data_IF_397848325532
#
_entry.id   IF_397848325532
#
_cell.length_a   1.000
_cell.length_b   1.000
_cell.length_c   1.000
_cell.angle_alpha   90.00
_cell.angle_beta   90.00
_cell.angle_gamma   90.00
#
_symmetry.space_group_name_H-M   'P 1'
#
loop_
_entity.id
_entity.type
_entity.pdbx_description
1 polymer ?
#
# COMPACT_ATOMS: atom_id res chain seq x y z
N UNK A 1 -11.34 -9.62 -29.79
CA UNK A 1 -10.82 -8.79 -28.72
C UNK A 1 -10.87 -9.91 -27.24
N UNK A 2 -9.97 -9.99 -27.00
CA UNK A 2 -9.10 -11.02 -26.02
C UNK A 2 -8.70 -9.44 -24.86
N UNK A 3 -9.30 -8.98 -24.20
CA UNK A 3 -8.32 -7.95 -22.87
C UNK A 3 -7.71 -8.80 -21.94
N UNK A 4 -6.32 -8.41 -22.12
CA UNK A 4 -5.25 -9.40 -21.47
C UNK A 4 -5.45 -9.89 -20.36
N UNK A 5 -5.49 -11.22 -19.93
CA UNK A 5 -4.78 -11.30 -18.09
C UNK A 5 -3.62 -10.79 -17.58
N UNK A 6 -2.87 -10.39 -18.62
CA UNK A 6 -1.54 -9.53 -17.74
C UNK A 6 -1.49 -8.49 -17.46
N UNK A 7 -2.35 -7.05 -17.96
CA UNK A 7 -2.38 -5.97 -17.42
C UNK A 7 -2.83 -6.44 -15.39
N UNK A 8 -3.76 -6.96 -15.19
CA UNK A 8 -4.41 -7.13 -14.20
C UNK A 8 -3.23 -7.36 -12.91
N UNK A 9 -2.17 -8.13 -13.23
CA UNK A 9 -1.59 -8.56 -12.77
C UNK A 9 -0.45 -7.56 -12.19
N UNK A 10 0.16 -6.94 -12.90
CA UNK A 10 0.72 -5.79 -13.58
C UNK A 10 0.67 -4.79 -12.30
N UNK A 11 -0.63 -4.28 -12.82
CA UNK A 11 -1.84 -3.29 -11.46
C UNK A 11 -1.97 -3.50 -10.44
N UNK A 12 -2.14 -4.72 -10.06
CA UNK A 12 -2.17 -4.68 -8.54
C UNK A 12 -0.69 -5.29 -7.89
N UNK A 13 0.05 -5.91 -8.66
CA UNK A 13 1.83 -5.43 -8.04
C UNK A 13 2.01 -3.55 -8.00
N UNK A 14 1.73 -3.22 -8.50
CA UNK A 14 2.15 -1.60 -8.34
C UNK A 14 1.47 -0.99 -7.05
N UNK A 15 -0.36 -1.47 -7.49
CA UNK A 15 -0.60 -0.47 -5.88
C UNK A 15 -0.32 -1.49 -4.59
N UNK A 16 0.33 -2.71 -4.78
CA UNK A 16 0.84 -2.97 -3.35
C UNK A 16 2.02 -2.69 -3.27
N UNK A 17 3.00 -2.07 -4.09
CA UNK A 17 3.86 -1.17 -3.84
C UNK A 17 3.90 0.38 -3.13
N UNK A 18 2.94 0.49 -3.96
CA UNK A 18 2.56 2.39 -3.46
C UNK A 18 1.83 2.05 -1.80
N UNK A 19 1.40 1.22 -2.09
CA UNK A 19 0.81 0.81 -0.13
C UNK A 19 1.74 0.60 1.24
N UNK A 20 3.00 -0.48 0.54
CA UNK A 20 4.24 -0.32 0.95
C UNK A 20 4.94 1.30 1.13
N UNK A 21 5.06 1.87 0.15
CA UNK A 21 5.82 3.36 0.10
C UNK A 21 5.27 3.92 1.37
N UNK A 22 3.76 3.69 1.09
CA UNK A 22 3.38 4.97 2.47
C UNK A 22 3.26 4.03 3.79
N UNK A 23 3.50 2.80 4.12
CA UNK A 23 3.74 2.31 5.08
C UNK A 23 5.20 2.70 5.39
N UNK A 24 5.97 2.77 4.96
CA UNK A 24 6.95 3.01 5.44
C UNK A 24 7.80 4.03 6.62
N UNK A 25 6.66 4.93 6.67
CA UNK A 25 6.65 6.28 7.30
C UNK A 25 6.02 6.04 8.67
N UNK A 26 4.91 5.29 8.66
CA UNK A 26 4.40 5.03 10.05
C UNK A 26 3.46 4.37 10.26
N UNK A 27 3.00 3.52 11.30
CA UNK A 27 1.64 2.82 11.11
C UNK A 27 -0.12 3.56 10.93
N UNK A 28 -0.16 2.98 9.69
CA UNK A 28 -1.49 3.55 9.16
C UNK A 28 -2.61 2.84 9.17
N UNK A 29 -3.89 3.56 9.78
CA UNK A 29 -5.09 2.85 9.32
C UNK A 29 -5.64 3.27 7.69
N UNK A 30 -6.47 1.88 6.81
CA UNK A 30 -7.29 2.75 5.81
C UNK A 30 -7.41 3.50 5.26
N UNK A 31 -8.19 4.62 6.28
CA UNK A 31 -8.56 5.39 5.20
C UNK A 31 -7.33 6.87 5.17
N UNK A 32 -6.63 6.68 6.16
CA UNK A 32 -5.21 7.23 5.81
C UNK A 32 -4.58 6.91 5.10
N UNK A 33 -4.32 5.63 5.04
CA UNK A 33 -3.44 4.80 3.72
C UNK A 33 -3.80 5.56 2.33
N UNK A 34 -5.35 5.35 2.05
CA UNK A 34 -6.07 5.83 0.75
C UNK A 34 -6.01 7.64 0.52
N UNK A 35 -6.20 8.51 2.15
CA UNK A 35 -5.66 9.85 1.66
C UNK A 35 -4.23 10.28 1.26
N UNK A 36 -3.05 9.36 2.25
CA UNK A 36 -1.96 9.61 1.75
C UNK A 36 -1.86 9.40 -0.04
N UNK A 37 -2.03 7.95 -0.22
CA UNK A 37 -2.23 7.46 -1.78
C UNK A 37 -2.66 8.10 -2.73
N UNK A 38 -3.93 9.01 -2.11
CA UNK A 38 -4.45 10.24 -3.53
C UNK A 38 -3.94 11.54 -2.83
N UNK A 39 -2.83 11.81 -2.30
CA UNK A 39 -2.19 13.20 -2.05
C UNK A 39 -1.76 13.50 -3.43
N UNK A 40 -1.70 14.71 -3.99
CA UNK A 40 -1.65 15.44 -5.39
C UNK A 40 -0.34 15.81 -5.26
N UNK A 41 0.47 16.04 -4.27
CA UNK A 41 1.70 16.17 -4.21
C UNK A 41 2.88 14.87 -4.43
N UNK A 42 2.06 13.62 -4.17
CA UNK A 42 3.02 12.55 -4.57
C UNK A 42 3.53 12.14 -5.86
N UNK A 43 4.57 12.26 -6.18
CA UNK A 43 5.33 11.60 -7.68
C UNK A 43 4.50 10.59 -8.26
N UNK A 44 4.28 9.73 -7.69
CA UNK A 44 3.52 8.21 -8.63
C UNK A 44 2.09 8.91 -9.07
N UNK A 45 1.15 9.75 -8.72
CA UNK A 45 0.54 10.41 -9.26
C UNK A 45 0.28 10.63 -10.59
N UNK A 46 1.53 10.62 -11.15
CA UNK A 46 1.78 11.63 -12.37
C UNK A 46 1.85 9.59 -13.70
N UNK A 47 1.72 8.44 -13.21
CA UNK A 47 1.88 7.49 -13.20
C UNK A 47 0.14 6.48 -12.96
N UNK A 48 -0.48 7.30 -12.07
CA UNK A 48 -1.89 6.45 -11.77
C UNK A 48 -2.95 7.44 -11.97
N UNK A 49 -3.49 7.31 -13.03
CA UNK A 49 -4.45 8.63 -13.87
C UNK A 49 -5.67 8.42 -12.65
N UNK A 50 -5.96 7.70 -11.78
CA UNK A 50 -7.13 7.95 -11.12
C UNK A 50 -6.51 7.51 -9.67
N UNK A 51 -8.01 8.07 -8.67
CA UNK A 51 -7.55 7.75 -7.25
C UNK A 51 -7.80 6.53 -6.96
N UNK A 52 -7.06 6.28 -5.93
CA UNK A 52 -7.78 4.48 -4.97
C UNK A 52 -8.64 4.91 -4.57
N UNK A 53 -9.05 3.71 -4.71
CA UNK A 53 -10.44 3.27 -4.36
C UNK A 53 -10.20 2.51 -2.73
N UNK A 54 -10.98 2.78 -1.66
CA UNK A 54 -10.91 1.66 -0.63
C UNK A 54 -11.14 0.17 -1.09
N UNK A 55 -12.02 -0.37 -2.17
CA UNK A 55 -11.22 -1.71 -2.60
C UNK A 55 -10.50 -2.06 -3.12
N UNK A 56 -9.64 -0.90 -3.90
CA UNK A 56 -8.14 -1.62 -4.23
C UNK A 56 -7.42 -1.73 -3.33
N UNK A 57 -6.93 -0.64 -1.87
CA UNK A 57 -6.38 -0.72 -1.11
C UNK A 57 -6.69 -1.96 -0.38
N UNK A 58 -7.65 -2.44 -0.13
CA UNK A 58 -8.28 -3.60 0.59
C UNK A 58 -7.53 -4.67 0.15
N UNK A 59 -7.85 -4.84 -1.54
CA UNK A 59 -7.55 -5.87 -1.92
C UNK A 59 -5.33 -5.97 -2.43
N UNK A 60 -5.19 -5.28 -2.17
CA UNK A 60 -3.73 -5.20 -2.05
C UNK A 60 -3.37 -5.33 -0.90
N UNK A 61 -3.39 -4.84 0.48
CA UNK A 61 -3.57 -5.57 1.76
C UNK A 61 -4.03 -7.03 1.84
N UNK A 62 -4.84 -7.42 1.62
CA UNK A 62 -5.26 -8.77 1.31
C UNK A 62 -4.20 -9.71 0.50
N UNK A 63 -3.25 -9.28 -0.24
CA UNK A 63 -2.62 -9.58 -0.69
C UNK A 63 -0.95 -9.76 -0.25
N UNK A 64 -0.84 -8.67 0.47
CA UNK A 64 0.76 -7.78 1.03
C UNK A 64 0.44 -8.95 2.12
N UNK A 65 -0.54 -9.21 3.42
CA UNK A 65 -0.84 -9.46 4.44
C UNK A 65 0.01 -11.20 4.37
N UNK A 66 -0.25 -12.00 3.16
CA UNK A 66 0.02 -13.69 3.12
C UNK A 66 1.51 -13.45 2.44
N UNK A 67 1.31 -12.43 2.06
CA UNK A 67 2.97 -12.54 1.24
C UNK A 67 3.89 -11.79 3.30
N UNK A 68 3.93 -11.58 4.17
CA UNK A 68 4.25 -11.37 5.52
C UNK A 68 5.01 -9.78 5.02
N UNK A 69 4.52 -8.75 4.56
CA UNK A 69 4.54 -8.39 4.19
C UNK A 69 4.80 -6.62 5.06
N UNK A 70 3.29 -6.91 4.89
CA UNK A 70 2.47 -5.82 6.10
C UNK A 70 2.18 -6.78 7.53
N UNK A 71 1.93 -5.97 8.53
CA UNK A 71 1.43 -7.07 9.62
C UNK A 71 0.27 -6.24 10.26
N UNK A 72 -1.13 -6.22 10.21
CA UNK A 72 -2.74 -5.97 11.00
C UNK A 72 -2.00 -5.96 12.32
N UNK A 73 -2.53 -4.73 12.66
CA UNK A 73 -2.98 -4.04 14.12
C UNK A 73 -4.39 -4.13 14.61
N UNK A 74 -4.40 -4.31 15.72
CA UNK A 74 -6.25 -3.44 16.31
C UNK A 74 -5.87 -2.74 16.94
N UNK A 75 -6.60 -2.01 17.12
CA UNK A 75 -7.01 -1.10 18.55
C UNK A 75 -7.53 -1.81 19.99
N UNK A 76 -6.74 -2.28 20.89
CA UNK A 76 -7.06 -2.37 22.15
C UNK A 76 -8.15 -1.68 22.76
N UNK A 77 -9.40 -1.36 23.55
CA UNK A 77 -9.82 -0.45 24.39
C UNK A 77 -9.61 -0.37 25.45
N UNK A 78 -8.94 -1.58 25.78
CA UNK A 78 -8.53 -1.91 27.19
C UNK A 78 -6.97 -1.50 27.92
N UNK A 79 -6.60 -1.36 26.67
CA UNK A 79 -5.35 -0.98 26.79
C UNK A 79 -4.85 0.46 26.27
N UNK A 80 -6.05 0.82 25.07
CA UNK A 80 -5.61 1.94 24.38
C UNK A 80 -4.01 1.89 23.98
N UNK A 81 -3.88 0.52 23.54
CA UNK A 81 -2.82 0.57 22.16
C UNK A 81 -3.74 -0.50 21.14
N UNK A 82 -2.10 -0.42 20.17
CA UNK A 82 -2.13 -1.10 19.26
C UNK A 82 -1.45 -2.65 19.27
N UNK A 83 -1.96 -3.37 19.00
CA UNK A 83 -1.73 -5.15 19.51
C UNK A 83 -2.42 -5.86 17.95
N UNK A 84 -1.00 -6.43 18.13
CA UNK A 84 -1.16 -7.53 16.83
C UNK A 84 -2.08 -8.17 16.41
N UNK A 85 -2.64 -8.17 15.57
CA UNK A 85 -3.95 -9.57 15.09
C UNK A 85 -3.56 -10.58 14.17
N UNK A 86 -4.25 -11.28 14.66
CA UNK A 86 -4.14 -12.63 13.61
C UNK A 86 -4.93 -12.45 12.11
N UNK A 87 -4.29 -12.82 10.82
CA UNK A 87 -4.63 -12.31 10.10
C UNK A 87 -5.58 -12.84 9.71
N UNK A 88 -6.12 -14.31 10.30
CA UNK A 88 -8.04 -14.85 10.04
C UNK A 88 -8.56 -13.52 10.05
N UNK A 89 -8.21 -12.48 11.06
CA UNK A 89 -9.45 -11.57 11.67
C UNK A 89 -9.72 -10.05 10.79
N UNK A 90 -8.45 -10.21 9.48
CA UNK A 90 -8.94 -9.47 8.21
C UNK A 90 -10.06 -9.98 7.26
N UNK A 91 -10.69 -11.60 7.45
CA UNK A 91 -11.99 -11.54 6.61
C UNK A 91 -12.57 -10.44 6.26
N UNK A 92 -13.29 -9.94 7.53
CA UNK A 92 -14.39 -8.73 7.33
C UNK A 92 -13.82 -7.29 7.03
N UNK A 93 -12.63 -7.34 6.84
CA UNK A 93 -12.46 -5.48 7.05
C UNK A 93 -13.25 -4.74 6.80
N UNK A 94 -14.39 -4.81 5.87
CA UNK A 94 -14.76 -3.85 4.76
C UNK A 94 -16.06 -3.27 5.84
N UNK A 95 -16.41 -4.26 7.31
CA UNK A 95 -17.22 -3.78 7.96
C UNK A 95 -16.63 -3.02 9.17
N UNK A 96 -15.35 -2.67 9.16
CA UNK A 96 -14.70 -2.19 10.34
C UNK A 96 -13.30 -1.55 9.85
N UNK A 97 -12.84 -0.89 9.01
CA UNK A 97 -11.91 0.09 7.93
C UNK A 97 -10.92 0.58 9.03
N UNK A 98 -12.14 1.23 10.06
CA UNK A 98 -11.14 2.51 10.93
C UNK A 98 -10.57 1.17 12.32
N UNK A 99 -10.94 0.16 12.31
CA UNK A 99 -10.41 -0.48 13.42
C UNK A 99 -9.21 -1.47 13.22
N UNK A 100 -8.88 -1.34 11.96
CA UNK A 100 -7.43 -2.34 11.17
C UNK A 100 -6.67 -0.86 10.99
N UNK A 101 -4.82 -1.30 11.76
CA UNK A 101 -3.98 -0.60 10.96
C UNK A 101 -3.26 -1.21 10.59
N UNK A 102 -2.08 -0.76 10.13
CA UNK A 102 -0.91 -1.69 9.00
C UNK A 102 0.64 -0.83 9.46
N UNK A 103 1.74 -2.40 9.63
CA UNK A 103 2.78 -1.74 9.38
C UNK A 103 3.67 -2.40 9.04
N UNK A 104 4.77 -1.64 7.90
CA UNK A 104 5.48 -2.51 7.44
C UNK A 104 6.31 -3.15 8.35
N UNK A 105 6.34 -4.80 7.43
CA UNK A 105 7.30 -5.88 8.60
C UNK A 105 8.69 -5.71 7.84
N UNK A 106 9.92 -5.91 8.86
CA UNK A 106 11.16 -6.06 8.13
C UNK A 106 11.24 -6.72 7.19
N UNK A 107 10.19 -8.02 5.86
CA UNK A 107 10.72 -8.49 4.85
C UNK A 107 9.46 -7.07 4.21
N UNK A 108 8.85 -6.69 4.65
CA UNK A 108 8.30 -5.70 3.85
C UNK A 108 9.63 -4.27 3.53
N UNK A 109 10.43 -4.05 4.48
CA UNK A 109 11.23 -2.91 4.54
C UNK A 109 12.16 -3.01 3.50
N UNK A 110 12.75 -4.82 2.91
CA UNK A 110 13.69 -5.25 2.45
C UNK A 110 13.00 -4.86 0.83
N UNK A 111 12.13 -5.44 0.75
CA UNK A 111 11.13 -5.54 -0.63
C UNK A 111 11.56 -3.95 -1.37
N UNK A 112 10.49 -2.77 -0.21
CA UNK A 112 10.56 -1.32 -0.18
C UNK A 112 12.21 -0.98 -0.93
N UNK A 113 13.23 -1.18 0.09
CA UNK A 113 14.22 -0.63 -0.31
C UNK A 113 14.74 -1.31 -1.71
N UNK A 114 14.36 -2.56 -1.92
CA UNK A 114 15.36 -3.20 -3.21
C UNK A 114 14.00 -2.70 -4.71
N UNK A 115 12.96 -2.21 -4.36
CA UNK A 115 12.14 -1.25 -5.55
C UNK A 115 12.79 -0.45 -6.04
N UNK A 116 13.08 -0.51 -7.40
CA UNK A 116 13.84 0.10 -8.50
C UNK A 116 12.17 0.92 -9.10
N UNK A 117 12.24 2.54 -8.14
CA UNK A 117 11.21 3.27 -8.75
C UNK A 117 10.83 3.42 -9.99
N UNK A 118 9.04 3.07 -10.01
CA UNK A 118 8.38 3.06 -11.03
C UNK A 118 9.01 3.92 -12.53
N UNK A 119 9.14 3.60 -13.95
CA UNK A 119 9.87 4.01 -14.77
C UNK A 119 9.50 5.75 -15.02
N UNK A 120 10.84 6.18 -14.52
CA UNK A 120 10.15 7.77 -15.32
C UNK A 120 10.16 7.64 -16.39
N UNK A 121 8.98 7.85 -17.18
CA UNK A 121 8.81 7.75 -18.49
C UNK A 121 10.10 9.33 -19.10
N UNK A 122 11.12 8.86 -19.61
CA UNK A 122 11.95 10.41 -19.62
C UNK A 122 11.32 11.45 -20.74
N UNK A 123 10.81 12.20 -20.03
CA UNK A 123 10.40 13.40 -21.21
C UNK A 123 11.71 14.34 -20.87
N UNK A 124 12.55 14.15 -22.32
CA UNK A 124 13.12 15.44 -22.31
C UNK A 124 13.58 16.35 -21.47
N UNK A 125 14.87 15.72 -20.70
CA UNK A 125 15.67 16.86 -19.98
C UNK A 125 15.38 16.94 -18.71
N UNK A 126 15.12 16.45 -17.44
CA UNK A 126 14.83 16.30 -16.34
C UNK A 126 16.11 15.82 -15.52
N UNK A 127 17.17 16.03 -14.59
CA UNK A 127 17.87 15.06 -13.86
C UNK A 127 16.65 15.25 -12.70
N UNK A 128 16.16 14.11 -12.64
CA UNK A 128 15.27 13.54 -11.23
C UNK A 128 16.40 12.20 -10.62
N UNK A 129 17.11 12.55 -9.63
CA UNK A 129 17.97 11.75 -8.69
C UNK A 129 16.92 11.42 -7.17
N UNK A 130 16.27 10.24 -7.51
CA UNK A 130 15.62 9.40 -6.59
C UNK A 130 16.42 9.00 -5.73
N UNK A 131 17.36 9.80 -4.36
CA UNK A 131 17.41 9.08 -2.99
C UNK A 131 17.95 9.99 -2.16
N UNK A 132 17.02 10.41 -1.39
CA UNK A 132 17.59 11.14 -0.12
C UNK A 132 15.77 11.30 0.80
#
# INVERSE_FOLDING_TARGET
MTVDADDKDTSNSQIEMFVIDVLRYDIEAIPSIIKLLNDPTIGWRNFWPHDFTVSEVIEALRELLPKGLVKPLGYDKSTKELVDIEIENFRDIESSIEAFWFILTEKGWEVWNNWDDPPVEKENGSNYNPKL
#
